data_IF_462161099874
#
_entry.id   IF_462161099874
#
_cell.length_a   1.000
_cell.length_b   1.000
_cell.length_c   1.000
_cell.angle_alpha   90.00
_cell.angle_beta   90.00
_cell.angle_gamma   90.00
#
_symmetry.space_group_name_H-M   'P 1'
#
loop_
_entity.id
_entity.type
_entity.pdbx_description
1 polymer ?
#
# COMPACT_ATOMS: atom_id res chain seq x y z
N UNK A 1 -4.63 8.61 -19.12
CA UNK A 1 -5.32 8.69 -17.41
C UNK A 1 -5.98 8.75 -17.11
N UNK A 2 -6.33 7.54 -17.04
CA UNK A 2 -8.39 7.09 -16.63
C UNK A 2 -8.73 6.59 -15.40
N UNK A 3 -9.51 7.94 -14.97
CA UNK A 3 -10.16 7.98 -13.24
C UNK A 3 -11.32 6.58 -13.79
N UNK A 4 -10.61 5.67 -12.90
CA UNK A 4 -11.71 4.81 -12.19
C UNK A 4 -11.83 4.98 -10.73
N UNK A 5 -10.71 5.21 -9.95
CA UNK A 5 -10.64 5.80 -8.66
C UNK A 5 -10.10 6.52 -7.82
N UNK A 6 -10.99 7.87 -8.06
CA UNK A 6 -10.54 9.33 -7.90
C UNK A 6 -10.43 8.98 -6.35
N UNK A 7 -10.39 8.06 -5.57
CA UNK A 7 -11.07 8.65 -4.28
C UNK A 7 -9.95 9.19 -3.45
N UNK A 8 -10.62 10.14 -2.70
CA UNK A 8 -9.38 10.80 -1.99
C UNK A 8 -8.70 10.04 -0.78
N UNK A 9 -7.74 9.94 -0.77
CA UNK A 9 -6.41 9.08 0.31
C UNK A 9 -6.24 9.81 1.29
N UNK A 10 -6.63 9.62 2.52
CA UNK A 10 -6.14 9.89 3.38
C UNK A 10 -4.87 9.60 3.43
N UNK A 11 -3.19 9.77 4.41
CA UNK A 11 -2.56 9.81 4.32
C UNK A 11 -2.54 8.75 5.38
N UNK A 12 -1.55 7.50 4.94
CA UNK A 12 -1.54 5.54 5.29
C UNK A 12 -2.77 4.92 5.47
N UNK A 13 -3.93 5.33 4.66
CA UNK A 13 -5.03 4.70 3.85
C UNK A 13 -4.47 2.99 3.45
N UNK A 14 -4.89 2.60 3.58
CA UNK A 14 -4.24 0.98 2.62
C UNK A 14 -3.66 1.58 1.09
N UNK A 15 -2.21 1.13 1.31
CA UNK A 15 -1.56 0.87 -0.10
C UNK A 15 -0.80 2.14 -0.18
N UNK A 16 -0.93 3.29 0.56
CA UNK A 16 -0.49 4.75 1.02
C UNK A 16 0.63 4.44 1.93
N UNK A 17 2.66 3.77 1.86
CA UNK A 17 2.75 3.27 3.05
C UNK A 17 3.87 4.34 3.13
N UNK A 18 3.89 5.87 2.58
CA UNK A 18 4.88 6.56 2.61
C UNK A 18 4.10 7.57 3.55
N UNK A 19 2.45 7.93 3.57
CA UNK A 19 1.55 8.52 3.63
C UNK A 19 1.48 9.62 3.20
N UNK A 20 1.78 9.81 2.41
CA UNK A 20 2.21 11.35 1.10
C UNK A 20 0.85 11.56 0.06
N UNK A 21 -0.17 10.58 0.70
CA UNK A 21 -1.93 10.94 -0.01
C UNK A 21 -1.59 10.11 -1.29
N UNK A 22 -0.62 9.37 -2.07
CA UNK A 22 -0.23 9.05 -3.73
C UNK A 22 0.12 7.73 -3.12
N UNK A 23 -0.58 6.53 -3.79
CA UNK A 23 -0.13 5.33 -4.31
C UNK A 23 0.51 4.74 -5.66
N UNK A 24 2.11 5.08 -4.85
CA UNK A 24 3.00 5.17 -6.24
C UNK A 24 4.21 3.88 -5.48
N UNK A 25 5.45 3.85 -7.22
CA UNK A 25 6.41 2.90 -6.46
C UNK A 25 7.03 3.16 -5.28
N UNK A 26 7.31 3.85 -4.90
CA UNK A 26 7.54 4.50 -3.07
C UNK A 26 7.14 3.46 -1.92
N UNK A 27 5.77 3.39 -1.90
CA UNK A 27 4.59 3.13 -1.26
C UNK A 27 5.15 0.93 -1.35
N UNK A 28 5.54 0.65 -2.51
CA UNK A 28 5.58 -1.01 -2.98
C UNK A 28 7.13 -0.73 -2.64
N UNK A 29 7.52 0.04 -2.23
CA UNK A 29 9.40 0.09 -1.92
C UNK A 29 9.33 -0.22 -0.38
N UNK A 30 8.37 0.76 0.41
CA UNK A 30 8.30 0.81 1.57
C UNK A 30 7.78 -1.09 2.37
N UNK A 31 6.49 -1.12 1.16
CA UNK A 31 5.96 -2.46 2.06
C UNK A 31 6.95 -3.51 1.87
N UNK A 32 7.55 -3.68 0.29
CA UNK A 32 8.82 -4.65 0.22
C UNK A 32 9.50 -4.81 2.25
N UNK A 33 10.11 -3.74 1.74
CA UNK A 33 11.03 -3.69 3.12
C UNK A 33 10.56 -4.05 4.46
N UNK A 34 9.08 -3.80 4.39
CA UNK A 34 8.68 -4.40 5.75
C UNK A 34 8.04 -5.72 5.83
N UNK A 35 7.66 -6.06 4.63
CA UNK A 35 8.05 -7.70 4.73
C UNK A 35 8.96 -8.39 4.51
N UNK A 36 9.75 -7.70 4.15
CA UNK A 36 11.70 -8.48 4.19
C UNK A 36 11.78 -8.36 5.64
N UNK A 37 11.34 -7.50 6.29
CA UNK A 37 12.31 -7.33 7.90
C UNK A 37 13.65 -6.12 7.56
N UNK A 38 13.48 -5.63 6.59
CA UNK A 38 14.65 -4.73 6.48
C UNK A 38 14.46 -3.08 6.63
N UNK A 39 13.42 -3.00 6.84
CA UNK A 39 12.85 -1.43 7.90
C UNK A 39 12.38 -2.06 9.01
N UNK A 40 12.12 -1.18 9.99
CA UNK A 40 11.32 -1.45 10.86
C UNK A 40 10.56 -0.03 10.93
N UNK A 41 9.46 -0.84 10.27
CA UNK A 41 7.87 0.13 10.52
C UNK A 41 6.80 0.58 11.62
N UNK A 42 6.59 2.15 11.63
CA UNK A 42 5.59 2.27 12.25
C UNK A 42 4.08 0.98 12.00
N UNK A 43 3.27 1.49 13.14
CA UNK A 43 2.16 1.03 13.32
C UNK A 43 1.07 1.61 11.72
N UNK A 44 1.15 3.30 11.53
CA UNK A 44 0.46 3.23 10.34
C UNK A 44 1.05 2.89 9.26
N UNK A 45 2.11 2.24 9.10
CA UNK A 45 2.67 1.68 7.91
C UNK A 45 2.43 0.68 7.94
N UNK A 46 2.88 -0.22 9.09
CA UNK A 46 1.72 -1.82 8.88
C UNK A 46 0.52 -1.82 8.88
N UNK A 47 -0.12 -1.13 9.26
CA UNK A 47 -1.60 -0.91 8.37
C UNK A 47 -1.89 -0.45 7.52
N UNK A 48 -1.16 0.28 6.48
CA UNK A 48 -0.90 0.64 5.28
C UNK A 48 -0.64 -0.47 4.59
N UNK A 49 0.26 -0.64 5.08
CA UNK A 49 1.08 -1.98 4.01
C UNK A 49 0.31 -3.23 4.09
N UNK A 50 -0.20 -3.45 4.84
CA UNK A 50 -1.68 -4.54 4.90
C UNK A 50 -2.84 -4.48 3.83
N UNK A 51 -2.48 -4.65 2.63
CA UNK A 51 -3.65 -4.07 1.99
C UNK A 51 -4.89 -5.25 1.80
N UNK A 52 -4.47 -7.00 1.77
CA UNK A 52 -5.40 -7.89 1.99
C UNK A 52 -6.19 -8.32 3.51
N UNK A 53 -5.51 -7.50 4.70
CA UNK A 53 -6.49 -7.58 5.58
C UNK A 53 -6.24 -8.85 6.37
N UNK A 54 -4.53 -9.66 5.95
CA UNK A 54 -4.69 -10.58 6.73
C UNK A 54 -3.79 -10.45 7.92
N UNK A 55 -3.36 -9.36 8.53
CA UNK A 55 -2.47 -9.07 9.46
C UNK A 55 -1.03 -8.95 9.64
N UNK A 56 -0.84 -9.74 8.14
CA UNK A 56 0.53 -9.76 7.96
C UNK A 56 1.21 -9.40 6.52
N UNK A 57 2.03 -8.46 6.68
CA UNK A 57 2.45 -7.31 5.62
C UNK A 57 3.32 -8.84 5.11
N UNK A 58 3.09 -9.11 3.92
CA UNK A 58 4.08 -9.63 2.62
C UNK A 58 4.23 -9.59 1.58
N UNK A 59 4.30 -10.54 0.36
CA UNK A 59 4.91 -10.27 -0.77
C UNK A 59 3.30 -10.03 -1.25
N UNK A 60 2.01 -10.65 -0.84
CA UNK A 60 0.79 -10.94 -1.26
C UNK A 60 0.54 -9.27 -1.47
N UNK A 61 0.80 -8.35 -0.57
CA UNK A 61 0.30 -6.89 -0.41
C UNK A 61 1.18 -6.37 -1.48
N UNK A 62 2.45 -6.35 -1.37
CA UNK A 62 3.74 -5.70 -2.31
C UNK A 62 2.75 -5.90 -4.06
N UNK A 63 2.46 -6.54 -4.35
CA UNK A 63 1.75 -7.45 -5.55
C UNK A 63 0.87 -6.92 -5.95
N UNK A 64 -0.25 -6.05 -4.89
CA UNK A 64 -1.74 -5.49 -4.67
C UNK A 64 -1.30 -4.26 -5.00
N UNK A 65 -0.27 -3.84 -4.26
CA UNK A 65 0.03 -2.13 -4.14
C UNK A 65 0.39 -2.06 -5.88
N UNK A 66 1.54 -2.76 -6.38
CA UNK A 66 2.07 -2.55 -7.70
C UNK A 66 0.91 -2.72 -8.83
N UNK A 67 0.06 -3.78 -8.29
CA UNK A 67 -1.07 -4.30 -9.27
C UNK A 67 -2.24 -2.66 -9.13
N UNK A 68 -2.57 -2.11 -8.21
CA UNK A 68 -3.69 -0.73 -7.50
C UNK A 68 -2.55 0.68 -8.80
N UNK A 69 -1.24 0.39 -8.80
CA UNK A 69 -0.23 1.49 -9.00
C UNK A 69 -0.69 1.58 -10.61
N UNK A 70 -0.61 -0.05 -11.39
CA UNK A 70 -0.89 -0.50 -12.96
C UNK A 70 -2.22 -0.48 -13.21
N UNK A 71 -3.40 0.02 -12.37
CA UNK A 71 -4.68 -0.43 -12.37
C UNK A 71 -5.41 -2.03 -12.94
N UNK A 72 -4.49 -2.92 -12.32
CA UNK A 72 -4.89 -4.25 -12.33
C UNK A 72 -5.70 -5.20 -11.37
N UNK A 73 -5.70 -4.29 -10.09
CA UNK A 73 -6.43 -4.95 -9.03
C UNK A 73 -6.85 -3.55 -8.12
N UNK A 74 -7.88 -3.29 -7.66
CA UNK A 74 -8.23 -2.73 -6.38
C UNK A 74 -8.68 -3.13 -4.86
N UNK A 75 -7.88 -2.44 -4.06
CA UNK A 75 -8.53 -2.41 -2.63
C UNK A 75 -9.15 -0.98 -1.99
N UNK A 76 -9.57 -1.31 -1.30
CA UNK A 76 -10.59 -0.12 -0.72
C UNK A 76 -9.01 0.91 0.36
N UNK A 77 -9.44 2.13 0.41
CA UNK A 77 -8.63 2.70 1.30
C UNK A 77 -9.08 2.68 2.92
N UNK A 78 -9.71 1.65 3.13
CA UNK A 78 -9.95 1.18 4.51
C UNK A 78 -9.79 -0.13 4.56
#
# INVERSE_FOLDING_TARGET
>A
MHALYAEERVAYSKGDVTGDGEITSMDKMFAQRIANGTMTATADQLYAADVNKDNVVDTTDVDMILGFYYSTCYFPPI
#
